data_IF_644521269078
#
_entry.id   IF_644521269078
#
_cell.length_a   1.000
_cell.length_b   1.000
_cell.length_c   1.000
_cell.angle_alpha   90.00
_cell.angle_beta   90.00
_cell.angle_gamma   90.00
#
_symmetry.space_group_name_H-M   'P 1'
#
loop_
_entity.id
_entity.type
_entity.pdbx_description
1 polymer ?
#
# COMPACT_ATOMS: atom_id res chain seq x y z
N UNK A 1 6.90 6.50 -6.45
CA UNK A 1 6.96 6.12 -5.28
C UNK A 1 7.26 7.23 -4.20
N UNK A 2 6.21 7.49 -3.32
CA UNK A 2 6.08 8.19 -2.16
C UNK A 2 6.44 7.27 -0.64
N UNK A 3 7.45 7.39 0.10
CA UNK A 3 7.41 6.91 1.12
C UNK A 3 7.18 7.71 2.53
N UNK A 4 6.40 6.96 3.43
CA UNK A 4 6.31 7.85 4.81
C UNK A 4 7.26 8.30 5.41
N UNK A 5 7.90 9.54 5.88
CA UNK A 5 9.10 9.60 6.75
C UNK A 5 8.87 9.22 7.95
N UNK A 6 7.95 10.01 8.46
CA UNK A 6 7.59 9.84 9.63
C UNK A 6 6.12 9.82 9.67
N UNK A 7 5.34 9.32 10.96
CA UNK A 7 3.76 9.46 11.55
C UNK A 7 3.90 9.24 12.81
N UNK A 8 4.05 10.53 13.75
CA UNK A 8 3.72 10.44 15.23
C UNK A 8 4.87 10.01 15.60
N UNK A 9 4.78 9.39 16.85
CA UNK A 9 5.59 8.26 17.04
C UNK A 9 6.51 7.01 16.23
N UNK A 10 5.98 6.87 15.40
CA UNK A 10 6.45 5.90 14.32
C UNK A 10 7.24 6.31 13.60
N UNK A 11 8.46 5.69 13.34
CA UNK A 11 9.47 6.49 12.41
C UNK A 11 10.34 5.02 11.63
N UNK A 12 9.80 5.39 10.15
CA UNK A 12 11.20 4.45 9.31
C UNK A 12 12.14 5.33 10.08
N UNK A 13 13.04 4.74 10.61
CA UNK A 13 14.51 5.33 10.77
C UNK A 13 15.78 5.37 9.56
N UNK A 14 15.65 5.09 8.70
CA UNK A 14 16.09 5.04 7.39
C UNK A 14 15.49 5.34 6.37
N UNK A 15 13.97 6.52 6.09
CA UNK A 15 13.70 7.04 5.15
C UNK A 15 14.31 7.77 4.46
N UNK A 16 15.31 8.37 4.36
CA UNK A 16 16.30 9.17 3.73
C UNK A 16 16.88 8.37 2.87
N UNK A 17 17.32 7.18 3.84
CA UNK A 17 18.46 6.33 2.89
C UNK A 17 17.43 5.42 1.69
N UNK A 18 16.79 5.07 2.35
CA UNK A 18 15.62 4.14 1.44
C UNK A 18 15.14 4.94 -0.02
N UNK A 19 15.23 6.57 1.05
CA UNK A 19 14.52 6.99 -0.74
C UNK A 19 15.58 7.51 -1.59
N UNK A 20 16.97 8.02 -1.43
CA UNK A 20 18.25 7.52 -2.29
C UNK A 20 18.00 6.23 -2.99
N UNK A 21 17.90 5.21 -2.53
CA UNK A 21 18.66 3.57 -2.73
C UNK A 21 17.16 3.35 -4.04
N UNK A 22 16.51 4.20 -4.02
CA UNK A 22 15.02 4.07 -4.76
C UNK A 22 15.06 5.28 -5.64
N UNK A 23 15.33 5.93 -5.36
CA UNK A 23 15.12 7.30 -6.79
C UNK A 23 16.29 6.87 -7.62
N UNK A 24 15.82 6.79 -8.92
CA UNK A 24 17.17 6.51 -10.06
C UNK A 24 16.69 4.86 -10.05
N UNK A 25 16.34 4.32 -8.93
CA UNK A 25 16.62 2.48 -9.41
C UNK A 25 15.96 2.17 -10.84
N UNK A 26 16.38 1.21 -11.37
CA UNK A 26 15.80 0.35 -12.15
C UNK A 26 14.66 -0.70 -11.98
N UNK A 27 13.70 -0.35 -12.42
CA UNK A 27 12.95 -2.44 -11.75
C UNK A 27 12.09 -2.67 -13.19
N UNK A 28 12.06 -4.11 -13.74
CA UNK A 28 11.51 -4.33 -14.89
C UNK A 28 11.78 -3.15 -15.81
N UNK A 29 12.83 -2.53 -16.17
CA UNK A 29 12.75 -1.58 -17.25
C UNK A 29 12.26 -0.29 -16.56
N UNK A 30 11.56 0.10 -15.82
CA UNK A 30 11.15 1.09 -15.43
C UNK A 30 11.94 1.68 -14.42
N UNK A 31 12.59 3.11 -14.85
CA UNK A 31 13.02 3.92 -14.02
C UNK A 31 12.26 4.59 -12.83
N UNK A 32 12.21 4.40 -11.60
CA UNK A 32 11.59 5.13 -10.24
C UNK A 32 11.80 6.38 -10.11
N UNK A 33 10.81 6.88 -9.61
CA UNK A 33 10.96 8.51 -8.84
C UNK A 33 10.45 8.63 -7.35
N UNK A 34 10.96 8.74 -6.96
CA UNK A 34 11.06 8.58 -5.57
C UNK A 34 11.57 10.09 -4.66
N UNK A 35 10.29 9.74 -3.46
CA UNK A 35 9.94 11.01 -2.97
C UNK A 35 9.53 10.54 -1.33
N UNK A 36 10.20 11.64 -0.14
CA UNK A 36 9.72 11.38 1.02
C UNK A 36 8.09 12.16 0.99
N UNK A 37 7.15 11.78 1.97
CA UNK A 37 6.04 12.33 2.53
C UNK A 37 6.34 12.63 4.15
N UNK A 38 6.65 13.93 4.47
CA UNK A 38 6.66 14.37 5.68
C UNK A 38 5.32 14.02 6.09
N UNK A 39 5.43 14.18 7.64
CA UNK A 39 4.23 14.05 8.50
C UNK A 39 3.89 15.31 8.62
N UNK A 40 4.17 16.48 8.87
CA UNK A 40 3.99 17.52 8.94
C UNK A 40 3.81 18.54 7.71
N UNK A 41 3.98 17.65 6.49
CA UNK A 41 3.34 18.47 5.16
C UNK A 41 1.96 18.84 5.29
N UNK A 42 1.20 19.99 4.77
CA UNK A 42 0.01 20.36 5.06
C UNK A 42 -0.81 19.22 4.23
N UNK A 43 -2.04 19.38 4.85
CA UNK A 43 -3.04 17.97 3.98
C UNK A 43 -3.37 18.20 2.62
N UNK A 44 -3.81 19.15 2.13
CA UNK A 44 -3.69 19.21 0.76
C UNK A 44 -2.80 18.86 0.13
N UNK A 45 -1.22 19.34 0.11
CA UNK A 45 -0.37 18.95 -0.27
C UNK A 45 0.04 17.71 -0.52
N UNK A 46 0.14 16.83 1.05
CA UNK A 46 -0.12 15.49 0.78
C UNK A 46 -1.32 14.29 0.39
N UNK A 47 -2.50 15.16 0.19
CA UNK A 47 -3.80 14.38 -0.95
C UNK A 47 -2.63 14.52 -2.01
N UNK A 48 -1.97 15.73 -2.84
CA UNK A 48 -1.98 15.69 -4.11
C UNK A 48 -0.61 14.82 -4.40
N UNK A 49 0.11 15.15 -3.66
CA UNK A 49 1.62 13.92 -4.15
C UNK A 49 1.06 12.51 -3.86
N UNK A 50 0.09 12.40 -2.57
CA UNK A 50 -0.87 10.83 -3.20
C UNK A 50 -1.29 10.53 -4.40
N UNK A 51 -2.58 11.81 -4.89
CA UNK A 51 -2.83 11.19 -5.90
C UNK A 51 -1.81 11.24 -7.45
N UNK A 52 -0.58 11.90 -6.81
CA UNK A 52 0.37 11.72 -8.63
C UNK A 52 0.79 10.22 -8.05
N UNK A 53 0.95 9.20 -7.23
CA UNK A 53 1.82 8.49 -6.78
C UNK A 53 1.28 7.29 -7.42
N UNK A 54 1.89 6.11 -7.69
CA UNK A 54 1.87 4.95 -8.36
C UNK A 54 1.97 3.70 -7.33
N UNK A 55 2.75 3.70 -6.42
CA UNK A 55 3.31 3.01 -4.66
C UNK A 55 4.08 3.88 -3.91
N UNK A 56 2.65 3.91 -2.50
CA UNK A 56 3.00 4.40 -1.73
C UNK A 56 3.85 3.46 -0.27
N UNK A 57 4.67 3.60 0.24
CA UNK A 57 5.03 2.98 1.17
C UNK A 57 5.01 3.47 2.83
N UNK A 58 4.37 2.67 3.30
CA UNK A 58 3.65 3.27 4.51
C UNK A 58 4.28 2.48 5.93
N UNK A 59 3.85 2.99 7.32
CA UNK A 59 4.01 2.11 8.27
C UNK A 59 2.74 1.84 8.61
N UNK A 60 2.39 0.58 9.32
CA UNK A 60 1.04 0.10 9.82
C UNK A 60 0.26 1.08 10.55
N UNK A 61 -0.90 0.50 10.14
CA UNK A 61 -2.19 1.26 10.70
C UNK A 61 -3.01 2.15 10.21
N UNK A 62 -2.73 3.34 10.87
CA UNK A 62 -3.58 4.92 10.94
C UNK A 62 -3.06 5.25 9.04
N UNK A 63 -1.61 4.88 9.00
CA UNK A 63 -0.72 5.58 7.91
C UNK A 63 -1.65 5.23 6.69
N UNK A 64 -1.81 4.06 6.58
CA UNK A 64 -2.87 3.26 4.73
C UNK A 64 -4.46 4.23 4.81
N UNK A 65 -4.53 4.82 5.79
CA UNK A 65 -5.72 5.32 5.60
C UNK A 65 -5.39 6.39 4.69
N UNK A 66 -4.43 7.06 4.20
CA UNK A 66 -3.47 8.25 3.63
C UNK A 66 -3.69 7.78 2.10
N UNK A 67 -3.74 6.17 2.28
CA UNK A 67 -4.19 5.24 0.47
C UNK A 67 -5.29 6.08 -0.04
N UNK A 68 -5.83 6.05 0.97
CA UNK A 68 -7.68 6.83 0.00
C UNK A 68 -7.69 7.82 -0.72
N UNK A 69 -6.40 8.48 -0.71
CA UNK A 69 -5.85 9.49 -1.68
C UNK A 69 -5.34 9.00 -2.93
N UNK A 70 -5.32 8.05 -2.80
CA UNK A 70 -4.32 7.31 -4.29
C UNK A 70 -5.07 7.48 -5.47
N UNK A 71 -4.84 7.13 -6.68
CA UNK A 71 -5.03 6.50 -7.60
C UNK A 71 -5.80 4.98 -7.44
N UNK A 72 -6.99 4.61 -8.08
CA UNK A 72 -7.42 3.30 -8.74
C UNK A 72 -6.08 2.83 -9.24
N UNK A 73 -6.24 1.60 -8.90
CA UNK A 73 -4.60 0.43 -9.57
C UNK A 73 -3.08 0.90 -9.22
N UNK A 74 -3.22 1.90 -8.13
CA UNK A 74 -2.00 2.13 -7.46
C UNK A 74 -1.72 0.82 -6.38
N UNK A 75 -0.69 1.34 -5.48
CA UNK A 75 -0.17 -0.13 -4.70
C UNK A 75 0.08 0.66 -3.19
N UNK A 76 0.12 0.00 -2.58
CA UNK A 76 -0.21 0.51 -0.83
C UNK A 76 1.12 -0.53 -0.72
N UNK A 77 2.53 -0.22 -0.26
CA UNK A 77 2.99 -0.95 0.65
C UNK A 77 3.44 -1.17 2.44
N UNK A 78 2.54 -1.66 2.88
CA UNK A 78 2.03 -1.71 4.56
C UNK A 78 3.45 -2.28 5.39
N UNK A 79 4.04 -1.58 5.47
CA UNK A 79 5.13 -1.99 6.36
C UNK A 79 4.80 -2.38 7.92
N UNK A 80 4.80 -3.95 8.44
CA UNK A 80 4.62 -4.36 9.50
C UNK A 80 5.56 -4.96 10.43
N UNK A 81 5.67 -4.94 11.92
CA UNK A 81 7.01 -5.48 12.49
C UNK A 81 6.48 -6.68 12.47
N UNK A 82 6.99 -7.87 12.36
CA UNK A 82 6.10 -9.22 13.06
C UNK A 82 5.60 -9.71 14.45
N UNK A 83 6.32 -8.98 15.06
CA UNK A 83 5.66 -8.75 16.75
C UNK A 83 4.75 -8.39 16.96
N UNK A 84 4.58 -6.95 16.01
CA UNK A 84 2.99 -6.66 15.92
C UNK A 84 2.20 -7.42 15.33
N UNK A 85 2.67 -7.99 13.64
CA UNK A 85 1.38 -8.31 12.83
C UNK A 85 1.07 -9.70 13.64
N UNK A 86 1.70 -10.68 14.86
CA UNK A 86 1.47 -11.67 15.41
C UNK A 86 0.59 -11.75 16.61
N UNK A 87 0.48 -10.72 17.20
CA UNK A 87 -0.30 -10.59 18.66
C UNK A 87 -1.45 -9.75 18.51
N UNK A 88 -1.26 -8.82 17.17
CA UNK A 88 -2.23 -7.54 17.13
C UNK A 88 -3.62 -8.07 16.73
N UNK A 89 -4.62 -7.80 17.12
CA UNK A 89 -6.09 -8.16 16.52
C UNK A 89 -6.17 -8.10 15.56
N UNK A 90 -6.33 -9.42 14.71
CA UNK A 90 -6.49 -9.54 13.07
C UNK A 90 -7.95 -8.60 12.46
N UNK A 91 -8.85 -8.10 13.40
CA UNK A 91 -9.31 -7.62 12.66
C UNK A 91 -9.21 -5.99 12.22
N UNK A 92 -8.24 -5.45 13.71
CA UNK A 92 -7.35 -4.67 13.26
C UNK A 92 -6.54 -4.56 11.70
N UNK A 93 -6.56 -5.43 11.35
CA UNK A 93 -4.83 -5.95 10.72
C UNK A 93 -5.84 -5.58 9.37
N UNK A 94 -6.85 -6.34 9.40
CA UNK A 94 -7.96 -6.37 7.96
C UNK A 94 -8.56 -4.89 8.00
N UNK A 95 -9.56 -4.70 8.96
CA UNK A 95 -9.91 -3.31 8.88
C UNK A 95 -9.19 -2.49 7.70
N UNK A 96 -8.16 -1.90 7.90
CA UNK A 96 -7.57 -1.07 7.07
C UNK A 96 -7.43 -1.31 5.64
N UNK A 97 -6.61 -2.75 5.20
CA UNK A 97 -6.83 -3.39 4.24
C UNK A 97 -7.95 -3.19 3.41
N UNK A 98 -9.21 -3.44 4.14
CA UNK A 98 -10.65 -3.45 3.67
C UNK A 98 -11.16 -2.17 3.27
N UNK A 99 -10.58 -1.10 4.03
CA UNK A 99 -11.02 0.38 3.63
C UNK A 99 -10.24 0.57 2.53
N UNK A 100 -9.08 0.55 2.55
CA UNK A 100 -8.28 0.98 0.81
C UNK A 100 -9.08 0.32 -0.35
N UNK A 101 -8.59 -1.36 0.12
CA UNK A 101 -8.74 -1.80 -1.08
C UNK A 101 -10.52 -2.38 -1.77
N UNK A 102 -11.35 -1.84 -0.76
CA UNK A 102 -13.01 -2.19 -0.92
C UNK A 102 -13.46 -0.97 -0.88
N UNK A 103 -13.23 0.46 -1.20
CA UNK A 103 -13.72 1.74 -1.13
C UNK A 103 -14.67 1.39 -2.61
N UNK A 104 -15.36 1.50 -2.98
CA UNK A 104 -16.92 1.00 -3.78
C UNK A 104 -16.79 2.46 -4.84
N UNK A 105 -16.02 2.12 -5.23
CA UNK A 105 -15.96 2.98 -6.60
C UNK A 105 -16.85 2.53 -7.55
N UNK A 106 -17.65 3.08 -8.75
CA UNK A 106 -18.22 2.51 -9.83
C UNK A 106 -17.34 1.37 -10.27
N UNK A 107 -18.51 -0.16 -10.68
CA UNK A 107 -18.01 -0.98 -10.44
C UNK A 107 -16.85 -1.42 -11.73
N UNK A 108 -16.63 -0.59 -12.46
CA UNK A 108 -15.46 -0.29 -13.26
C UNK A 108 -13.90 -0.10 -13.09
N UNK A 109 -13.61 0.54 -11.80
CA UNK A 109 -12.87 1.26 -11.43
C UNK A 109 -11.97 0.03 -10.13
N UNK A 110 -10.33 0.42 -10.73
CA UNK A 110 -10.00 -1.16 -10.25
C UNK A 110 -9.32 -0.45 -8.47
N UNK A 111 -9.79 -1.35 -7.83
CA UNK A 111 -8.78 -1.32 -6.16
C UNK A 111 -7.39 -0.59 -6.60
N UNK A 112 -7.23 -0.14 -4.92
CA UNK A 112 -5.52 0.00 -4.95
C UNK A 112 -5.06 -1.68 -4.40
N UNK A 113 -3.51 -1.79 -4.71
CA UNK A 113 -3.03 -2.86 -4.96
C UNK A 113 -2.70 -3.26 -3.26
N UNK A 114 -2.81 -4.35 -2.33
CA UNK A 114 -2.51 -3.80 -0.97
C UNK A 114 -1.17 -5.03 -0.89
N UNK A 115 -0.10 -4.60 -0.13
CA UNK A 115 1.05 -5.62 -0.16
C UNK A 115 1.18 -5.42 1.17
N UNK A 116 1.30 -5.97 2.34
CA UNK A 116 1.88 -6.16 3.59
C UNK A 116 3.00 -7.15 3.51
N UNK A 117 4.18 -5.95 3.87
CA UNK A 117 5.86 -6.70 4.01
C UNK A 117 5.83 -6.82 5.86
N UNK A 118 6.40 -7.89 6.35
CA UNK A 118 6.43 -8.40 7.56
C UNK A 118 8.00 -8.25 7.60
N UNK A 119 8.38 -7.17 8.82
CA UNK A 119 9.77 -6.78 8.94
C UNK A 119 10.14 -7.56 10.28
N UNK A 120 10.90 -8.18 10.23
CA UNK A 120 11.58 -8.57 11.30
C UNK A 120 12.14 -8.22 12.14
N UNK A 121 11.82 -8.61 13.57
CA UNK A 121 11.77 -7.31 14.84
C UNK A 121 13.19 -7.23 15.31
N UNK A 122 14.56 -8.02 14.46
CA UNK A 122 15.69 -7.94 14.59
C UNK A 122 15.90 -6.49 13.45
N UNK A 123 14.78 -6.22 13.03
CA UNK A 123 15.20 -4.73 11.55
C UNK A 123 14.57 -3.75 12.32
N UNK A 124 13.30 -3.99 13.47
CA UNK A 124 12.66 -3.18 14.09
C UNK A 124 13.85 -2.57 14.81
N UNK A 125 14.01 -1.25 15.07
CA UNK A 125 14.62 -0.73 16.36
C UNK A 125 13.89 -0.21 17.53
N UNK A 126 14.13 -1.43 17.98
CA UNK A 126 13.27 -0.82 19.96
C UNK A 126 14.05 -0.30 20.88
N UNK A 127 13.28 1.05 20.69
CA UNK A 127 14.01 2.29 21.92
C UNK A 127 14.31 1.83 23.62
N UNK A 128 14.74 2.19 23.96
CA UNK A 128 14.80 2.13 25.19
C UNK A 128 13.02 1.98 25.88
N UNK A 129 12.01 2.69 25.72
CA UNK A 129 10.60 2.39 25.86
C UNK A 129 10.25 1.17 25.63
N UNK A 130 10.34 0.81 24.33
CA UNK A 130 9.75 -0.48 23.64
C UNK A 130 10.32 -1.77 24.24
N UNK A 131 11.89 -1.65 24.63
CA UNK A 131 12.11 -2.79 25.44
C UNK A 131 11.99 -2.74 27.05
N UNK A 132 11.45 -1.62 27.52
CA UNK A 132 11.27 -1.68 28.99
C UNK A 132 9.97 -2.29 29.01
N UNK A 133 9.00 -1.83 28.02
CA UNK A 133 7.75 -2.10 27.47
C UNK A 133 7.68 -3.99 27.82
N UNK A 134 8.57 -4.78 26.83
CA UNK A 134 8.74 -5.97 26.45
C UNK A 134 9.28 -6.69 28.12
N UNK A 135 9.77 -6.08 28.61
CA UNK A 135 10.64 -6.63 29.39
C UNK A 135 9.19 -6.25 30.81
N UNK A 136 8.68 -5.58 30.95
CA UNK A 136 7.39 -5.26 31.96
C UNK A 136 6.20 -6.69 31.37
N UNK A 137 5.62 -6.42 30.15
CA UNK A 137 4.87 -7.40 29.42
C UNK A 137 5.49 -9.34 29.74
N UNK A 138 6.96 -9.35 30.16
CA UNK A 138 7.12 -10.34 30.45
C UNK A 138 7.22 -10.51 31.67
N UNK A 139 7.72 -9.88 32.54
CA UNK A 139 7.61 -10.37 33.93
C UNK A 139 6.02 -10.36 34.38
N UNK A 140 4.93 -9.59 33.92
CA UNK A 140 3.89 -9.51 34.05
C UNK A 140 3.20 -10.96 33.62
N UNK A 141 3.67 -11.55 33.00
CA UNK A 141 3.39 -12.90 32.02
C UNK A 141 3.99 -13.98 32.63
N UNK A 142 5.44 -14.02 33.68
CA UNK A 142 5.74 -14.80 34.44
C UNK A 142 5.02 -14.53 35.46
N UNK A 143 4.70 -13.67 35.88
CA UNK A 143 4.03 -13.93 37.33
C UNK A 143 2.50 -14.29 37.39
N UNK A 144 1.77 -13.84 36.34
CA UNK A 144 0.47 -15.12 36.39
C UNK A 144 0.60 -16.29 35.53
N UNK A 145 2.05 -16.91 35.03
CA UNK A 145 1.97 -18.44 34.99
C UNK A 145 2.39 -19.11 36.23
N UNK A 146 2.82 -18.14 37.01
CA UNK A 146 3.39 -18.85 38.33
C UNK A 146 2.84 -18.83 39.22
N UNK A 147 1.09 -17.71 39.05
CA UNK A 147 -0.01 -17.77 39.98
C UNK A 147 -0.56 -18.52 39.87
N UNK A 148 -0.70 -19.39 37.88
CA UNK A 148 -1.29 -20.14 37.72
C UNK A 148 -1.00 -21.41 38.20
N UNK A 149 0.31 -21.65 38.11
CA UNK A 149 0.86 -22.96 38.72
C UNK A 149 0.22 -23.64 40.36
N UNK A 150 -0.34 -22.47 40.60
CA UNK A 150 -0.30 -22.59 42.14
C UNK A 150 -1.94 -22.76 42.91
N UNK A 151 -2.46 -22.91 41.28
CA UNK A 151 -4.15 -23.10 41.75
C UNK A 151 -5.02 -24.41 42.04
N UNK A 152 -5.63 -24.61 42.85
CA UNK A 152 -5.83 -25.93 43.26
C UNK A 152 -6.57 -26.52 42.16
N UNK A 153 -6.86 -27.79 41.85
CA UNK A 153 -7.23 -28.75 40.92
C UNK A 153 -8.58 -28.33 40.64
N UNK A 154 -9.23 -28.17 39.62
CA UNK A 154 -10.59 -27.74 38.84
C UNK A 154 -10.58 -26.35 38.42
N UNK A 155 -9.33 -25.85 39.40
CA UNK A 155 -9.74 -24.19 39.23
C UNK A 155 -9.19 -23.67 37.56
N UNK A 156 -9.70 -22.35 37.14
CA UNK A 156 -10.02 -22.43 35.61
C UNK A 156 -8.69 -21.27 35.64
N UNK A 157 -7.45 -21.48 35.24
CA UNK A 157 -6.47 -20.88 35.26
C UNK A 157 -6.95 -19.45 34.57
N UNK A 158 -6.16 -18.19 34.99
CA UNK A 158 -6.07 -16.79 34.46
C UNK A 158 -5.15 -16.87 33.07
N UNK A 159 -6.11 -15.91 32.34
CA UNK A 159 -5.67 -15.81 30.76
C UNK A 159 -3.79 -15.12 30.79
N UNK A 160 -3.05 -15.42 30.28
CA UNK A 160 -1.50 -15.10 30.32
C UNK A 160 -2.32 -13.78 29.19
N UNK A 161 -1.47 -12.47 29.73
CA UNK A 161 -1.55 -11.42 28.63
C UNK A 161 -0.50 -11.56 27.06
N UNK A 162 -1.60 -11.16 26.21
CA UNK A 162 -1.09 -11.00 25.20
C UNK A 162 -0.70 -9.75 24.40
N UNK A 163 -0.37 -8.88 25.34
CA UNK A 163 -0.49 -7.46 24.81
C UNK A 163 1.08 -6.85 24.43
N UNK A 164 1.93 -7.80 24.15
CA UNK A 164 3.10 -7.27 23.75
C UNK A 164 3.01 -6.63 22.66
N UNK A 165 1.81 -7.05 21.05
CA UNK A 165 2.36 -6.39 20.07
C UNK A 165 1.74 -4.97 20.39
N UNK A 166 1.40 -4.45 21.51
CA UNK A 166 1.04 -2.78 21.73
C UNK A 166 2.85 -2.46 22.12
N UNK A 167 3.86 -3.21 22.35
CA UNK A 167 4.97 -2.76 22.87
C UNK A 167 5.85 -2.39 21.48
N UNK A 168 4.86 -3.34 20.39
CA UNK A 168 5.71 -3.08 18.79
C UNK A 168 4.70 -1.79 18.31
N UNK A 169 4.19 -1.67 18.70
CA UNK A 169 2.79 -0.31 18.03
C UNK A 169 3.56 1.05 17.66
N UNK A 170 4.70 1.43 18.39
CA UNK A 170 5.57 2.79 18.27
C UNK A 170 6.98 2.28 18.04
N UNK A 171 7.26 0.96 17.62
CA UNK A 171 8.97 1.12 17.60
C UNK A 171 9.21 1.74 16.46
N UNK A 172 10.36 2.13 16.24
CA UNK A 172 10.99 1.93 14.49
C UNK A 172 11.82 1.04 14.20
N UNK A 173 11.48 1.27 12.71
CA UNK A 173 11.93 0.36 12.17
C UNK A 173 13.07 0.66 10.92
N UNK A 174 14.09 -0.33 10.69
CA UNK A 174 15.03 -0.34 9.54
C UNK A 174 15.18 -1.01 8.93
N UNK A 175 14.34 -0.56 7.36
CA UNK A 175 13.94 -1.24 6.30
C UNK A 175 15.06 -1.53 5.33
N UNK A 176 15.77 -2.89 5.35
CA UNK A 176 16.22 -2.82 4.15
C UNK A 176 15.67 -2.76 2.39
N UNK A 177 16.51 -2.44 1.68
CA UNK A 177 15.81 -1.99 0.29
C UNK A 177 15.76 -3.41 -0.19
N UNK A 178 15.88 -3.97 -0.53
CA UNK A 178 15.65 -5.86 -0.53
C UNK A 178 14.39 -5.85 -0.33
N UNK A 179 13.98 -5.49 0.84
CA UNK A 179 12.78 -5.93 1.45
C UNK A 179 11.61 -5.43 0.42
N UNK A 180 11.45 -4.58 0.01
CA UNK A 180 10.79 -3.53 -1.04
C UNK A 180 10.42 -3.81 -2.16
N UNK A 181 11.82 -4.52 -2.77
CA UNK A 181 11.98 -4.98 -4.12
C UNK A 181 10.58 -6.05 -4.97
N UNK A 182 10.40 -7.02 -3.62
CA UNK A 182 9.44 -7.93 -4.43
C UNK A 182 7.96 -7.37 -4.62
N UNK A 183 7.31 -6.54 -3.32
CA UNK A 183 6.08 -5.71 -3.94
C UNK A 183 6.14 -4.86 -4.82
N UNK A 184 7.25 -4.26 -5.01
CA UNK A 184 7.24 -3.17 -6.05
C UNK A 184 7.57 -3.51 -7.53
N UNK A 185 8.12 -4.28 -7.53
CA UNK A 185 8.26 -5.25 -8.92
C UNK A 185 6.99 -6.08 -9.40
N UNK A 186 6.34 -6.39 -8.83
CA UNK A 186 5.11 -6.86 -8.81
C UNK A 186 4.38 -6.15 -9.48
N UNK A 187 4.21 -5.37 -8.76
CA UNK A 187 3.37 -3.69 -8.89
C UNK A 187 3.63 -3.55 -10.40
N UNK A 188 4.75 -3.13 -10.45
CA UNK A 188 5.56 -2.51 -12.04
C UNK A 188 5.04 -3.50 -13.11
N UNK A 189 5.53 -4.51 -13.32
CA UNK A 189 4.82 -5.13 -13.91
C UNK A 189 3.46 -5.80 -14.45
N UNK A 190 2.35 -5.22 -13.16
CA UNK A 190 1.02 -4.85 -13.42
C UNK A 190 0.78 -3.99 -14.29
N UNK A 191 1.39 -2.39 -14.23
CA UNK A 191 1.25 -1.40 -14.76
C UNK A 191 1.54 -1.78 -16.07
N UNK A 192 3.13 -2.26 -16.30
CA UNK A 192 3.49 -2.55 -17.30
C UNK A 192 2.47 -3.81 -18.74
N UNK A 193 2.03 -4.72 -17.80
CA UNK A 193 0.76 -5.30 -18.63
C UNK A 193 -0.29 -4.64 -19.05
N UNK A 194 -0.70 -3.62 -18.08
CA UNK A 194 -1.70 -2.71 -18.28
C UNK A 194 -2.11 -2.26 -19.37
N UNK A 195 -0.85 -1.11 -19.55
CA UNK A 195 -0.31 -0.20 -20.51
C UNK A 195 0.00 -1.03 -21.90
N UNK A 196 0.16 -2.04 -21.93
CA UNK A 196 0.63 -3.39 -23.20
C UNK A 196 -0.86 -4.10 -23.83
N UNK A 197 -2.08 -3.94 -22.51
CA UNK A 197 -3.10 -4.59 -22.82
C UNK A 197 -4.07 -3.42 -23.67
N UNK A 198 -3.77 -2.31 -23.31
CA UNK A 198 -4.34 -0.97 -23.83
C UNK A 198 -4.02 -0.59 -25.06
N UNK A 199 -2.31 -0.71 -25.45
CA UNK A 199 -2.43 -0.52 -26.63
C UNK A 199 -2.21 -1.70 -28.16
N UNK A 200 -2.79 -2.55 -27.26
CA UNK A 200 -3.40 -3.65 -28.05
C UNK A 200 -4.94 -3.36 -28.63
N UNK A 201 -5.55 -3.08 -27.61
CA UNK A 201 -6.49 -2.21 -28.15
C UNK A 201 -7.28 -1.31 -28.98
N UNK A 202 -6.55 -0.84 -28.71
CA UNK A 202 -6.07 1.22 -29.17
C UNK A 202 -5.62 0.59 -31.12
N UNK A 203 -5.00 -0.24 -31.25
CA UNK A 203 -4.52 -0.63 -32.86
C UNK A 203 -5.88 -1.10 -33.87
N UNK A 204 -6.56 -1.70 -32.90
CA UNK A 204 -7.92 -2.58 -33.58
C UNK A 204 -9.07 -1.56 -34.42
N UNK A 205 -9.30 -0.24 -33.51
CA UNK A 205 -10.24 0.73 -34.22
C UNK A 205 -9.75 1.74 -35.11
N UNK A 206 -8.02 2.03 -35.79
CA UNK A 206 -7.74 2.44 -36.64
C UNK A 206 -8.03 1.56 -38.27
N UNK A 207 -7.88 0.21 -38.26
CA UNK A 207 -7.93 -0.58 -39.01
C UNK A 207 -9.41 -1.29 -40.15
N UNK A 208 -10.34 -0.64 -39.14
CA UNK A 208 -11.88 -1.32 -39.98
C UNK A 208 -12.33 0.12 -40.62
N UNK A 209 -11.97 1.12 -40.41
CA UNK A 209 -13.02 2.10 -41.67
C UNK A 209 -12.12 2.50 -42.56
N UNK A 210 -11.18 1.68 -43.43
CA UNK A 210 -10.55 1.71 -44.89
C UNK A 210 -11.35 1.00 -46.07
N UNK A 211 -12.27 0.07 -45.81
CA UNK A 211 -12.56 -0.58 -46.94
C UNK A 211 -13.97 -1.00 -46.37
N UNK A 212 -14.42 0.56 -47.48
CA UNK A 212 -15.78 0.66 -47.81
C UNK A 212 -15.55 1.89 -48.68
N UNK A 213 -15.23 1.69 -50.19
CA UNK A 213 -15.76 2.56 -50.64
C UNK A 213 -14.61 3.17 -52.62
N UNK A 214 -15.15 1.69 -53.12
CA UNK A 214 -15.02 1.43 -54.78
C UNK A 214 -16.01 0.39 -54.99
N UNK A 215 -16.91 1.22 -55.59
CA UNK A 215 -17.51 0.68 -56.77
C UNK A 215 -18.31 1.56 -57.31
N UNK A 216 -18.31 2.46 -58.27
CA UNK A 216 -19.41 3.37 -58.98
C UNK A 216 -20.43 2.16 -59.70
N UNK A 217 -21.59 2.62 -60.35
CA UNK A 217 -21.78 3.61 -61.58
C UNK A 217 -23.29 3.61 -61.15
N UNK A 218 -23.50 5.28 -62.24
CA UNK A 218 -24.49 5.04 -62.83
C UNK A 218 -25.92 5.83 -62.48
N UNK A 219 -25.66 7.61 -63.01
CA UNK A 219 -27.27 8.01 -63.82
C UNK A 219 -28.25 8.49 -62.75
N UNK A 220 -28.22 9.62 -62.78
CA UNK A 220 -29.78 10.42 -63.26
C UNK A 220 -30.28 11.71 -62.29
N UNK A 221 -30.40 12.69 -62.84
CA UNK A 221 -31.28 13.55 -62.44
C UNK A 221 -31.38 14.37 -61.32
N UNK A 222 -30.92 15.67 -61.32
CA UNK A 222 -31.97 16.75 -61.07
C UNK A 222 -33.02 17.04 -60.12
N UNK A 223 -32.44 18.33 -59.17
CA UNK A 223 -33.25 19.32 -58.82
C UNK A 223 -34.10 19.25 -57.33
N UNK A 224 -33.28 20.44 -56.17
CA UNK A 224 -34.46 20.26 -55.27
C UNK A 224 -34.24 21.13 -54.16
N UNK A 225 -33.83 22.50 -55.07
CA UNK A 225 -33.65 23.72 -53.72
C UNK A 225 -34.73 23.95 -52.67
N UNK A 226 -34.69 24.06 -51.41
CA UNK A 226 -34.95 25.01 -50.22
C UNK A 226 -33.77 24.86 -49.40
N UNK A 227 -32.91 25.76 -48.70
CA UNK A 227 -33.28 26.61 -47.89
C UNK A 227 -34.49 27.51 -47.02
N UNK A 228 -34.65 27.43 -45.84
CA UNK A 228 -34.05 28.38 -45.14
C UNK A 228 -34.62 28.07 -43.31
N UNK A 229 -33.94 28.46 -42.40
CA UNK A 229 -33.89 28.73 -41.41
C UNK A 229 -33.25 28.05 -40.05
#
# INVERSE_FOLDING_TARGET
>A
VLIASRSGRRLLANDRELTAQCNGAVLNGTRLSCSLLPANMPQANKVAALRATDIYICVWGGDTVHALHMRHGSAIIELRPSGFAQGAPWNWLELHRRWVTRFPGKRAVQPLHFYPVLVSTNSSLMGASESACLERSSRRRAQVARENAKLAPGTKPRRLPHDEWLCYWNADMRIPWSELLPPMSHHIRHLGRQAQGMAKTGKSKVGRQARHGINGNGKGREVGVRRVG
#
